data_IF_432948505534
#
_entry.id   IF_432948505534
#
_cell.length_a   1.000
_cell.length_b   1.000
_cell.length_c   1.000
_cell.angle_alpha   90.00
_cell.angle_beta   90.00
_cell.angle_gamma   90.00
#
_symmetry.space_group_name_H-M   'P 1'
#
loop_
_entity.id
_entity.type
_entity.pdbx_description
1 polymer ?
#
# COMPACT_ATOMS: atom_id res chain seq x y z
N UNK A 1 -7.98 9.86 4.55
CA UNK A 1 -8.25 9.33 2.59
C UNK A 1 -5.91 9.07 2.51
N UNK A 2 -6.10 7.94 1.47
CA UNK A 2 -4.50 7.87 1.06
C UNK A 2 -4.39 9.06 0.11
N UNK A 3 -3.00 9.50 0.38
CA UNK A 3 -2.24 10.26 -1.12
C UNK A 3 -1.78 9.30 -2.46
N UNK A 4 -1.39 9.05 -3.29
CA UNK A 4 -0.87 9.28 -4.09
C UNK A 4 0.14 8.10 -4.40
N UNK A 5 1.07 8.83 -3.05
CA UNK A 5 2.05 7.80 -2.81
C UNK A 5 2.09 6.71 -1.62
N UNK A 6 1.43 7.02 -0.66
CA UNK A 6 1.25 5.96 0.21
C UNK A 6 0.37 5.03 0.07
N UNK A 7 -1.09 5.24 -1.46
CA UNK A 7 -1.63 4.10 -1.91
C UNK A 7 -0.30 3.50 -2.80
N UNK A 8 0.22 3.93 -3.18
CA UNK A 8 1.53 3.20 -4.19
C UNK A 8 2.26 2.27 -3.05
N UNK A 9 3.25 2.87 -2.45
CA UNK A 9 3.89 1.80 -1.13
C UNK A 9 2.96 0.63 -0.55
N UNK A 10 1.62 0.70 -0.01
CA UNK A 10 1.08 0.49 0.30
C UNK A 10 0.61 -1.07 -0.52
N UNK A 11 0.44 -0.61 -1.72
CA UNK A 11 0.25 -1.68 -3.18
C UNK A 11 1.00 -2.65 -2.95
N UNK A 12 2.29 -2.17 -2.75
CA UNK A 12 3.29 -3.46 -2.66
C UNK A 12 3.40 -4.39 -1.94
N UNK A 13 2.57 -3.87 -0.61
CA UNK A 13 2.42 -5.15 0.29
C UNK A 13 0.43 -5.38 0.26
N UNK A 14 0.09 -4.74 0.22
CA UNK A 14 -1.68 -4.83 0.00
C UNK A 14 -2.50 -4.95 -1.42
N UNK A 15 -3.05 -6.13 -1.57
CA UNK A 15 -4.00 -5.80 -2.85
C UNK A 15 -4.84 -4.98 -3.14
N UNK A 16 -5.36 -4.29 -2.11
CA UNK A 16 -6.39 -3.19 -1.75
C UNK A 16 -6.26 -2.17 -0.58
N UNK A 17 -5.35 -1.32 -1.44
CA UNK A 17 -4.44 -0.05 0.03
C UNK A 17 -5.82 0.86 0.30
N UNK A 18 -7.31 1.33 -0.54
CA UNK A 18 -8.40 1.91 -0.02
C UNK A 18 -9.12 1.03 1.13
N UNK A 19 -9.44 -0.27 0.66
CA UNK A 19 -9.75 -0.89 1.49
C UNK A 19 -9.31 -1.22 2.44
N UNK A 20 -7.84 -1.46 2.37
CA UNK A 20 -7.81 -1.50 4.23
C UNK A 20 -7.23 -0.72 4.54
N UNK A 21 -7.58 0.84 4.40
CA UNK A 21 -7.56 2.03 5.18
C UNK A 21 -8.82 1.99 5.99
N UNK A 22 -9.60 1.68 5.21
CA UNK A 22 -11.14 1.95 5.41
C UNK A 22 -11.17 1.30 6.47
N UNK A 23 -10.81 -0.52 6.38
CA UNK A 23 -11.04 -0.89 7.91
C UNK A 23 -9.96 -0.67 8.96
N UNK A 24 -9.12 0.29 8.77
CA UNK A 24 -8.37 0.33 9.75
C UNK A 24 -8.87 1.80 10.47
N UNK A 25 -9.61 2.02 9.59
CA UNK A 25 -10.58 3.97 9.86
C UNK A 25 -11.66 3.32 10.53
N UNK A 26 -12.27 2.19 10.37
CA UNK A 26 -13.77 1.56 11.25
C UNK A 26 -13.12 0.67 12.37
N UNK A 27 -12.07 0.38 12.45
CA UNK A 27 -11.57 -0.66 13.68
C UNK A 27 -10.24 0.11 14.43
N UNK A 28 -10.16 1.42 14.54
CA UNK A 28 -9.44 2.20 15.40
C UNK A 28 -9.71 3.83 15.30
N UNK A 29 -10.14 4.15 14.54
CA UNK A 29 -11.48 5.34 14.34
C UNK A 29 -10.40 6.51 13.87
N UNK A 30 -10.48 7.49 13.32
CA UNK A 30 -9.72 8.50 12.51
C UNK A 30 -8.51 9.42 12.88
N UNK A 31 -8.29 9.32 14.51
CA UNK A 31 -6.71 9.43 15.69
C UNK A 31 -5.73 8.42 15.37
N UNK A 32 -6.20 7.48 15.54
CA UNK A 32 -5.23 6.50 15.73
C UNK A 32 -5.00 5.75 14.16
N UNK A 33 -5.85 5.73 12.89
CA UNK A 33 -5.86 5.23 11.85
C UNK A 33 -4.62 5.92 11.00
N UNK A 34 -4.54 6.99 11.55
CA UNK A 34 -3.28 7.96 10.98
C UNK A 34 -1.92 7.59 11.76
N UNK A 35 -1.85 7.28 12.57
CA UNK A 35 -0.73 6.71 13.38
C UNK A 35 -0.14 5.11 12.52
N UNK A 36 -1.53 4.44 12.27
CA UNK A 36 -1.16 2.85 11.71
C UNK A 36 -0.63 3.03 10.08
N UNK A 37 -1.81 4.17 9.80
CA UNK A 37 -1.19 4.14 8.46
C UNK A 37 0.78 5.12 8.13
N UNK A 38 0.49 5.87 9.20
CA UNK A 38 2.29 6.46 9.01
C UNK A 38 3.31 5.20 9.35
N UNK A 39 2.86 4.38 10.26
CA UNK A 39 3.89 3.56 10.84
C UNK A 39 3.78 2.34 9.87
N UNK A 40 3.32 2.05 8.90
CA UNK A 40 3.07 0.59 8.04
C UNK A 40 3.93 1.41 6.60
N UNK A 41 3.64 2.51 6.12
CA UNK A 41 3.90 3.40 5.25
C UNK A 41 5.44 3.20 5.56
N UNK A 42 6.10 3.81 7.11
CA UNK A 42 7.48 3.87 6.89
C UNK A 42 8.37 2.45 7.20
N UNK A 43 7.41 1.31 7.06
CA UNK A 43 8.05 0.47 7.57
C UNK A 43 8.12 -0.48 5.80
N UNK A 44 7.11 0.04 4.83
CA UNK A 44 7.20 -0.90 3.87
C UNK A 44 8.34 0.12 2.57
N UNK A 45 8.15 1.54 2.74
CA UNK A 45 9.03 2.19 1.95
C UNK A 45 10.43 2.07 1.70
N UNK A 46 11.27 1.40 2.36
CA UNK A 46 12.75 0.63 2.02
C UNK A 46 12.73 -0.62 1.30
N UNK A 47 11.40 -1.42 1.22
CA UNK A 47 11.40 -2.45 0.49
C UNK A 47 10.85 -2.19 -0.99
N UNK A 48 9.74 -1.22 -1.13
CA UNK A 48 9.24 -0.56 -2.05
C UNK A 48 10.38 0.13 -3.06
N UNK A 49 11.19 0.85 -2.74
CA UNK A 49 11.98 1.48 -3.18
C UNK A 49 13.17 0.49 -4.13
N UNK A 50 13.31 -0.24 -2.96
CA UNK A 50 14.80 -1.70 -3.58
C UNK A 50 13.90 -1.99 -4.21
N UNK A 51 13.37 -2.53 -4.46
CA UNK A 51 12.24 -3.47 -5.02
C UNK A 51 11.98 -2.83 -6.49
N UNK A 52 11.60 -1.43 -6.78
CA UNK A 52 11.15 -0.68 -8.24
C UNK A 52 12.65 -0.36 -8.40
N UNK A 53 13.50 0.07 -7.43
CA UNK A 53 15.04 0.00 -8.40
C UNK A 53 15.73 -0.56 -8.80
N UNK A 54 15.58 -2.21 -8.70
CA UNK A 54 15.93 -3.59 -8.81
C UNK A 54 15.28 -3.56 -10.41
N UNK A 55 13.80 -3.87 -10.41
CA UNK A 55 12.98 -4.07 -11.50
C UNK A 55 12.81 -3.24 -12.55
N UNK A 56 13.28 -1.76 -12.68
CA UNK A 56 12.78 -0.90 -13.01
C UNK A 56 11.52 -0.88 -13.84
N UNK A 57 11.10 -0.54 -14.95
CA UNK A 57 10.16 -0.46 -15.17
C UNK A 57 9.44 -2.07 -15.65
N UNK A 58 9.96 -2.99 -15.24
CA UNK A 58 8.91 -4.63 -15.04
C UNK A 58 8.49 -4.75 -13.80
N UNK A 59 8.61 -3.68 -13.01
CA UNK A 59 8.18 -3.47 -11.57
C UNK A 59 6.32 -3.70 -11.61
N UNK A 60 6.00 -4.15 -10.52
CA UNK A 60 4.39 -4.37 -10.47
C UNK A 60 4.39 -4.91 -9.11
N UNK A 61 3.30 -3.72 -8.87
CA UNK A 61 2.64 -3.81 -7.06
C UNK A 61 2.00 -5.66 -7.15
N UNK A 62 1.92 -5.43 -5.71
CA UNK A 62 1.25 -6.37 -5.44
C UNK A 62 -0.98 -6.67 -5.99
N UNK A 63 -0.71 -5.41 -5.67
CA UNK A 63 -2.59 -4.86 -6.26
C UNK A 63 -2.37 -5.03 -7.74
N UNK A 64 -1.43 -4.55 -8.55
CA UNK A 64 -1.68 -4.55 -10.29
C UNK A 64 -1.20 -6.26 -10.27
N UNK A 65 -0.67 -7.13 -9.72
CA UNK A 65 -0.53 -8.20 -10.13
C UNK A 65 -2.03 -9.24 -9.71
N UNK A 66 -2.30 -8.63 -9.20
CA UNK A 66 -4.10 -9.35 -8.57
C UNK A 66 -5.08 -8.67 -9.64
N UNK A 67 -4.88 -7.40 -9.91
CA UNK A 67 -5.65 -6.70 -11.05
C UNK A 67 -5.59 -7.91 -12.22
N UNK A 68 -4.07 -7.75 -12.66
CA UNK A 68 -3.83 -8.73 -14.18
C UNK A 68 -4.15 -10.08 -13.86
N UNK A 69 -4.52 -10.99 -13.12
CA UNK A 69 -5.10 -12.31 -12.40
C UNK A 69 -6.34 -12.32 -12.32
N UNK A 70 -6.75 -11.28 -12.60
CA UNK A 70 -8.33 -11.07 -12.41
C UNK A 70 -8.84 -11.63 -10.57
N UNK A 71 -8.30 -11.19 -9.46
CA UNK A 71 -8.25 -11.44 -8.09
C UNK A 71 -8.57 -10.43 -8.02
N UNK A 72 -9.45 -9.58 -8.49
CA UNK A 72 -9.62 -7.91 -7.71
C UNK A 72 -11.18 -7.65 -8.65
#
# INVERSE_FOLDING_TARGET
>A
MLNDYQRTVLADIVVDPDAWFAHVLDEFGPEAAAAHLDAKVIRAVPAYEATRAAQGETYQTRAERAVLAGAL
#
